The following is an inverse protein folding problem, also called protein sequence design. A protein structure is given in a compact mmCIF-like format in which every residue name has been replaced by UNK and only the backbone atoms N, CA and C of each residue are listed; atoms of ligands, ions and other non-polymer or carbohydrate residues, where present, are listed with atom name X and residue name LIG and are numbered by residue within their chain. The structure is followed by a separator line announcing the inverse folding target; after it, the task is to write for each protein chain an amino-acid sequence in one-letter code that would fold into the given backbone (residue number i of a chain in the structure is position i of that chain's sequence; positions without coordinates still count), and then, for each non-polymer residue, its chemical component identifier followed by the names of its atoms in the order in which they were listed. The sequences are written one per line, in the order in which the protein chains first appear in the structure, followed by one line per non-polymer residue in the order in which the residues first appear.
data_IF_203461686073
#
_entry.id   IF_203461686073
#
_cell.length_a   1.000
_cell.length_b   1.000
_cell.length_c   1.000
_cell.angle_alpha   90.00
_cell.angle_beta   90.00
_cell.angle_gamma   90.00
#
_symmetry.space_group_name_H-M   'P 1'
#
loop_
_entity.id
_entity.type
_entity.pdbx_description
1 polymer ?
#
# COMPACT_ATOMS: atom_id res chain seq x y z
N UNK A 1 9.18 -7.91 -4.35
CA UNK A 1 8.94 -7.99 -2.79
C UNK A 1 9.70 -7.56 -2.25
N UNK A 2 11.26 -8.91 -2.35
CA UNK A 2 12.72 -8.86 -1.54
C UNK A 2 13.39 -7.09 -1.48
N UNK A 3 13.77 -6.81 -2.94
CA UNK A 3 14.10 -5.56 -3.26
C UNK A 3 13.38 -4.22 -2.58
N UNK A 4 12.10 -4.30 -2.44
CA UNK A 4 11.00 -3.18 -2.13
C UNK A 4 11.17 -3.06 -0.40
N UNK A 5 11.56 -4.38 0.41
CA UNK A 5 11.63 -4.43 1.60
C UNK A 5 12.69 -4.02 2.79
N UNK A 6 13.74 -3.37 2.13
CA UNK A 6 14.53 -2.61 2.35
C UNK A 6 14.58 -1.52 3.50
N UNK A 7 13.55 -0.91 3.66
CA UNK A 7 12.97 0.10 4.76
C UNK A 7 12.47 -0.44 6.00
N UNK A 8 12.72 0.29 7.16
CA UNK A 8 11.74 0.07 8.47
C UNK A 8 12.19 -1.39 8.56
N UNK A 9 12.95 -2.08 9.07
CA UNK A 9 13.57 -3.27 9.49
C UNK A 9 12.46 -4.56 9.00
N UNK A 10 11.90 -3.73 7.31
CA UNK A 10 10.74 -4.93 6.83
C UNK A 10 11.54 -6.63 6.26
N UNK A 11 12.59 -6.25 6.27
CA UNK A 11 13.31 -7.34 5.10
C UNK A 11 13.43 -8.62 6.14
N UNK A 12 13.70 -8.56 7.08
CA UNK A 12 13.81 -9.79 8.09
C UNK A 12 12.46 -10.86 7.95
N UNK A 13 11.26 -9.97 7.98
CA UNK A 13 9.87 -10.22 7.74
C UNK A 13 9.82 -10.76 6.33
N UNK A 14 10.22 -9.97 5.71
CA UNK A 14 9.91 -10.56 4.09
C UNK A 14 10.06 -11.80 3.66
N UNK A 15 11.49 -12.04 3.88
CA UNK A 15 12.29 -13.07 3.67
C UNK A 15 11.82 -14.37 4.53
N UNK A 16 11.27 -14.20 5.70
CA UNK A 16 10.36 -15.22 6.26
C UNK A 16 9.16 -15.70 5.61
N UNK A 17 8.22 -14.40 5.26
CA UNK A 17 6.99 -14.76 4.34
C UNK A 17 7.24 -15.01 3.12
N UNK A 18 8.04 -14.70 1.98
CA UNK A 18 8.31 -15.06 0.84
C UNK A 18 8.67 -16.40 1.14
N UNK A 19 9.73 -17.36 2.03
CA UNK A 19 10.18 -18.39 2.07
C UNK A 19 8.60 -19.09 2.43
N UNK A 20 7.98 -18.60 3.58
CA UNK A 20 6.82 -19.11 3.92
C UNK A 20 5.71 -19.43 2.63
N UNK A 21 5.54 -18.53 1.68
CA UNK A 21 4.51 -18.55 0.81
C UNK A 21 5.25 -19.24 -0.39
N UNK A 22 6.39 -19.60 -0.75
CA UNK A 22 7.02 -20.38 -1.94
C UNK A 22 6.97 -21.86 -1.61
N UNK A 23 6.57 -22.61 -0.39
CA UNK A 23 6.67 -23.56 0.30
C UNK A 23 4.99 -23.68 0.43
N UNK A 24 4.77 -24.72 -0.65
CA UNK A 24 3.37 -25.87 -0.80
C UNK A 24 2.98 -26.41 0.79
N UNK A 25 1.38 -25.93 0.99
CA UNK A 25 1.04 -26.45 1.99
C UNK A 25 1.56 -26.88 3.43
N UNK A 26 1.98 -25.09 3.89
CA UNK A 26 2.56 -25.46 5.53
C UNK A 26 1.71 -25.59 6.21
N UNK A 27 0.39 -25.02 6.37
CA UNK A 27 -0.81 -25.42 6.93
C UNK A 27 -2.00 -27.05 6.61
N UNK A 28 -1.80 -27.65 7.38
CA UNK A 28 -2.95 -28.98 7.20
C UNK A 28 -4.14 -28.51 7.82
N UNK A 29 -5.03 -28.94 6.83
CA UNK A 29 -6.59 -28.84 6.72
C UNK A 29 -7.17 -30.38 7.15
N UNK A 30 -6.68 -31.50 7.39
CA UNK A 30 -6.95 -32.45 7.55
C UNK A 30 -5.58 -33.44 7.95
N UNK A 31 -6.06 -33.97 9.34
CA UNK A 31 -5.37 -34.82 9.44
C UNK A 31 -4.93 -35.87 8.80
N UNK A 32 -3.81 -36.15 8.02
CA UNK A 32 -3.46 -37.19 7.59
C UNK A 32 -3.47 -38.76 8.15
N UNK A 33 -4.29 -39.39 8.63
CA UNK A 33 -4.74 -40.83 9.05
C UNK A 33 -5.82 -41.44 8.48
N UNK A 34 -5.48 -42.87 8.50
CA UNK A 34 -6.14 -43.83 7.76
C UNK A 34 -6.65 -44.50 9.23
N UNK A 35 -7.96 -44.43 9.22
CA UNK A 35 -8.81 -45.25 10.17
C UNK A 35 -9.76 -44.61 10.67
N UNK A 36 -10.92 -45.65 10.34
CA UNK A 36 -12.52 -44.94 10.19
C UNK A 36 -13.67 -44.40 11.82
N UNK A 37 -12.54 -44.52 12.74
CA UNK A 37 -12.91 -44.62 14.31
C UNK A 37 -13.07 -42.82 15.02
N UNK A 38 -12.28 -42.35 14.43
CA UNK A 38 -12.07 -40.90 15.22
C UNK A 38 -12.44 -39.31 14.59
N UNK A 39 -13.46 -39.64 13.77
CA UNK A 39 -14.27 -38.80 13.02
C UNK A 39 -14.48 -37.45 13.87
N UNK A 40 -14.70 -37.38 15.23
CA UNK A 40 -15.32 -36.50 16.02
C UNK A 40 -13.95 -35.86 16.61
N UNK A 41 -12.83 -36.69 17.05
CA UNK A 41 -11.32 -36.26 17.36
C UNK A 41 -11.16 -34.77 16.80
N UNK A 42 -11.40 -35.71 15.25
CA UNK A 42 -10.55 -34.61 13.68
C UNK A 42 -11.11 -33.15 13.91
N UNK A 43 -12.89 -33.76 14.17
CA UNK A 43 -13.54 -31.75 13.97
C UNK A 43 -12.80 -30.93 15.12
N UNK A 44 -12.81 -31.58 15.93
CA UNK A 44 -11.76 -30.54 17.64
C UNK A 44 -10.85 -30.36 17.20
N UNK A 45 -10.26 -31.06 17.12
CA UNK A 45 -8.64 -30.55 16.20
C UNK A 45 -8.39 -29.53 15.77
N UNK A 46 -9.78 -29.50 14.14
CA UNK A 46 -9.88 -28.99 13.01
C UNK A 46 -10.33 -27.71 13.38
N UNK A 47 -11.56 -27.14 14.83
CA UNK A 47 -11.53 -25.84 15.47
C UNK A 47 -10.47 -25.65 16.72
N UNK A 48 -9.40 -26.39 16.95
CA UNK A 48 -8.26 -25.80 17.77
C UNK A 48 -7.42 -25.07 16.74
N UNK A 49 -7.37 -25.79 15.96
CA UNK A 49 -6.22 -25.20 14.94
C UNK A 49 -6.73 -23.94 14.21
N UNK A 50 -8.23 -23.83 14.17
CA UNK A 50 -8.66 -22.67 13.28
C UNK A 50 -8.95 -21.24 14.43
N UNK A 51 -9.06 -21.79 15.74
CA UNK A 51 -8.57 -21.03 16.62
C UNK A 51 -7.48 -20.08 16.95
N UNK A 52 -6.30 -21.00 16.69
CA UNK A 52 -4.93 -20.88 16.88
C UNK A 52 -5.09 -19.84 15.69
N UNK A 53 -5.09 -20.60 14.23
CA UNK A 53 -5.18 -19.36 13.16
C UNK A 53 -5.48 -18.51 13.35
N UNK A 54 -6.57 -17.74 13.98
CA UNK A 54 -7.14 -16.62 13.97
C UNK A 54 -6.16 -15.37 15.23
N UNK A 55 -5.89 -16.31 15.78
CA UNK A 55 -5.12 -15.68 17.51
C UNK A 55 -3.75 -15.33 16.56
N UNK A 56 -3.05 -16.05 15.82
CA UNK A 56 -1.80 -15.27 15.43
C UNK A 56 -2.35 -14.12 14.16
N UNK A 57 -3.53 -14.80 13.43
CA UNK A 57 -3.66 -13.00 12.38
C UNK A 57 -3.72 -11.78 13.75
N UNK A 58 -4.02 -12.04 14.81
CA UNK A 58 -4.61 -10.78 15.25
C UNK A 58 -5.23 -10.10 14.97
N UNK A 59 -5.29 -8.46 15.52
CA UNK A 59 -6.46 -7.43 14.84
C UNK A 59 -5.48 -6.16 14.11
N UNK A 60 -6.34 -5.28 13.74
CA UNK A 60 -5.90 -4.18 13.54
C UNK A 60 -5.28 -4.38 11.95
N UNK A 61 -4.35 -4.05 11.29
CA UNK A 61 -3.18 -4.31 10.27
C UNK A 61 -2.65 -5.90 10.19
N UNK A 62 -2.40 -6.13 10.89
CA UNK A 62 -2.33 -7.46 11.12
C UNK A 62 -3.07 -8.62 10.67
N UNK A 63 -4.15 -8.40 11.71
CA UNK A 63 -5.66 -9.49 10.96
C UNK A 63 -5.45 -9.21 9.26
N UNK A 64 -5.86 -7.79 8.88
CA UNK A 64 -5.96 -7.14 7.43
C UNK A 64 -4.52 -8.02 6.33
N UNK A 65 -3.51 -8.37 7.10
CA UNK A 65 -2.09 -8.66 6.57
C UNK A 65 -2.65 -10.55 6.38
N UNK A 66 -3.65 -10.76 7.27
CA UNK A 66 -4.32 -12.43 6.41
C UNK A 66 -3.76 -13.15 6.54
N UNK A 67 -3.92 -14.04 5.50
CA UNK A 67 -2.98 -15.33 5.74
C UNK A 67 -1.49 -15.19 5.85
N UNK A 68 -0.94 -14.41 4.97
CA UNK A 68 0.26 -14.45 5.10
C UNK A 68 0.94 -14.03 6.46
N UNK A 69 0.30 -13.35 7.74
CA UNK A 69 0.51 -12.90 8.80
C UNK A 69 0.24 -14.06 10.04
N UNK A 70 -0.64 -15.34 9.16
CA UNK A 70 -0.85 -16.39 10.25
C UNK A 70 0.67 -17.38 9.87
N UNK A 71 0.86 -17.32 8.36
CA UNK A 71 2.29 -18.39 7.92
C UNK A 71 3.40 -17.83 9.19
N UNK A 72 3.67 -16.02 8.95
CA UNK A 72 4.87 -15.34 9.99
C UNK A 72 4.75 -15.48 11.07
N UNK A 73 3.68 -15.71 11.75
CA UNK A 73 3.87 -16.24 13.34
C UNK A 73 4.04 -17.62 13.46
N UNK A 74 3.21 -18.44 12.75
CA UNK A 74 3.49 -20.04 12.76
C UNK A 74 4.89 -20.11 12.65
N UNK A 75 5.33 -19.82 11.68
CA UNK A 75 7.02 -20.09 11.28
C UNK A 75 8.11 -19.56 12.37
N UNK A 76 7.68 -18.24 13.07
CA UNK A 76 8.53 -17.46 14.30
C UNK A 76 8.10 -18.73 15.39
N UNK A 77 7.19 -19.06 15.82
CA UNK A 77 6.94 -20.05 16.84
C UNK A 77 7.51 -20.97 16.55
N UNK A 78 7.11 -21.74 15.37
CA UNK A 78 8.08 -22.66 15.46
C UNK A 78 9.41 -22.90 15.27
N UNK A 79 10.75 -21.72 14.64
CA UNK A 79 11.53 -21.55 15.30
C UNK A 79 11.95 -21.84 16.89
N UNK A 80 11.31 -21.19 17.02
CA UNK A 80 11.26 -21.01 18.68
C UNK A 80 10.78 -22.17 19.61
N UNK A 81 9.72 -23.42 19.08
CA UNK A 81 10.25 -24.64 19.30
C UNK A 81 11.06 -25.25 19.21
N UNK A 82 11.54 -25.08 18.02
CA UNK A 82 12.94 -25.74 17.78
C UNK A 82 14.17 -25.54 18.30
N UNK A 83 14.34 -24.38 19.10
CA UNK A 83 15.74 -24.13 19.71
C UNK A 83 15.19 -25.07 20.92
N UNK A 84 13.71 -25.46 21.68
CA UNK A 84 13.79 -26.15 22.60
C UNK A 84 13.68 -27.66 22.35
N UNK A 85 14.00 -28.04 21.18
CA UNK A 85 14.04 -28.88 20.37
C UNK A 85 12.59 -29.83 20.35
N UNK A 86 11.69 -29.25 20.55
CA UNK A 86 9.84 -29.49 20.53
C UNK A 86 9.19 -29.22 19.17
N UNK A 87 10.11 -28.76 18.03
CA UNK A 87 9.87 -28.87 16.60
C UNK A 87 8.47 -29.75 16.75
N UNK A 88 8.85 -31.06 16.65
CA UNK A 88 7.37 -31.95 16.16
C UNK A 88 6.40 -32.64 16.69
N UNK A 89 6.30 -31.89 18.41
CA UNK A 89 5.28 -31.69 18.52
C UNK A 89 4.07 -30.69 18.65
N UNK A 90 5.35 -29.23 18.22
CA UNK A 90 4.84 -27.85 18.25
C UNK A 90 4.17 -28.08 16.48
N UNK A 91 4.53 -28.88 15.57
CA UNK A 91 3.98 -28.96 14.42
C UNK A 91 2.15 -29.92 14.39
N UNK A 92 2.49 -30.90 15.20
CA UNK A 92 1.49 -31.64 15.27
C UNK A 92 0.01 -30.44 16.06
N UNK A 93 0.74 -30.08 17.06
CA UNK A 93 -0.68 -29.43 17.87
C UNK A 93 -0.90 -28.64 17.58
N UNK A 94 -0.46 -27.47 16.53
CA UNK A 94 -0.95 -26.87 15.53
C UNK A 94 -1.06 -26.31 13.86
N UNK A 95 -1.15 -27.97 13.74
CA UNK A 95 -1.51 -28.31 12.49
C UNK A 95 -0.33 -27.58 11.33
N UNK A 96 0.56 -27.86 11.36
CA UNK A 96 1.53 -27.55 10.43
C UNK A 96 2.28 -28.80 10.25
N UNK A 97 2.64 -28.99 8.66
CA UNK A 97 3.61 -29.30 8.37
C UNK A 97 5.17 -29.75 8.31
N UNK A 98 5.51 -30.63 9.30
CA UNK A 98 6.77 -30.51 9.99
C UNK A 98 8.22 -30.37 8.53
N UNK A 99 7.72 -31.20 7.59
CA UNK A 99 8.91 -30.86 6.68
C UNK A 99 8.94 -29.67 5.58
N UNK A 100 7.37 -29.01 5.69
CA UNK A 100 7.74 -28.08 4.95
C UNK A 100 7.82 -26.71 5.58
N UNK A 101 8.25 -26.91 7.47
CA UNK A 101 8.67 -25.93 8.13
C UNK A 101 9.93 -25.92 7.88
N UNK A 102 11.02 -27.43 8.15
CA UNK A 102 11.70 -27.24 7.92
C UNK A 102 12.82 -26.97 6.63
N UNK A 103 12.14 -26.82 5.21
CA UNK A 103 11.99 -26.17 4.29
C UNK A 103 12.25 -25.05 4.24
N UNK A 104 10.85 -24.05 4.82
CA UNK A 104 10.67 -22.79 5.01
C UNK A 104 11.99 -22.56 5.78
N UNK A 105 12.75 -23.06 7.01
CA UNK A 105 13.91 -22.53 7.81
C UNK A 105 14.80 -22.40 6.58
N UNK A 106 15.42 -23.60 5.61
CA UNK A 106 16.49 -23.67 4.74
C UNK A 106 15.96 -22.76 3.58
N UNK A 107 15.46 -22.50 3.02
CA UNK A 107 15.12 -21.14 1.87
C UNK A 107 15.25 -19.69 3.28
N UNK A 108 15.08 -19.63 4.09
CA UNK A 108 15.35 -18.45 4.69
C UNK A 108 16.67 -18.42 5.15
N UNK A 109 17.51 -19.17 5.35
CA UNK A 109 19.03 -18.86 5.17
C UNK A 109 19.42 -18.69 4.06
N UNK A 110 19.39 -19.29 3.21
CA UNK A 110 19.26 -18.85 1.41
C UNK A 110 19.55 -17.50 0.93
N UNK A 111 17.74 -17.54 1.59
CA UNK A 111 17.61 -15.84 1.04
C UNK A 111 18.06 -14.99 1.50
N UNK A 112 18.44 -15.16 3.12
CA UNK A 112 19.13 -14.28 3.70
C UNK A 112 20.76 -13.84 3.30
N UNK A 113 21.28 -15.14 2.90
CA UNK A 113 22.51 -15.50 2.26
C UNK A 113 22.81 -14.69 1.06
N UNK A 114 22.14 -14.50 -0.15
CA UNK A 114 21.59 -14.37 -1.08
C UNK A 114 21.54 -12.51 -1.23
N UNK A 115 20.94 -11.98 -0.11
CA UNK A 115 20.37 -10.69 0.12
C UNK A 115 21.93 -10.32 0.44
N UNK A 116 22.72 -10.71 1.17
CA UNK A 116 23.67 -10.19 2.27
C UNK A 116 24.69 -9.87 1.15
N UNK A 117 24.83 -11.05 -0.36
CA UNK A 117 25.90 -10.98 -1.03
C UNK A 117 25.56 -9.99 -1.54
N UNK A 118 24.30 -9.72 -1.96
CA UNK A 118 24.11 -8.32 -3.08
C UNK A 118 24.23 -7.19 -2.13
N UNK A 119 23.80 -7.23 -1.02
CA UNK A 119 23.73 -5.75 -0.28
C UNK A 119 24.51 -5.95 1.08
N UNK A 120 26.04 -5.96 1.28
CA UNK A 120 26.74 -5.95 1.80
C UNK A 120 26.64 -5.55 3.35
N UNK A 121 25.91 -4.04 3.33
CA UNK A 121 25.84 -3.40 4.10
C UNK A 121 25.12 -3.38 5.39
N UNK A 122 23.75 -4.18 4.82
CA UNK A 122 22.90 -5.14 5.93
C UNK A 122 23.04 -5.66 6.65
N UNK A 123 24.33 -6.44 6.79
CA UNK A 123 24.21 -7.97 7.77
C UNK A 123 23.25 -8.14 8.01
N UNK A 124 22.27 -8.72 7.37
CA UNK A 124 20.82 -9.73 7.93
C UNK A 124 21.48 -10.90 8.16
N UNK A 125 21.18 -11.59 9.37
CA UNK A 125 20.83 -13.16 10.01
C UNK A 125 19.32 -13.23 10.08
N UNK A 126 19.19 -14.38 10.25
CA UNK A 126 18.02 -15.42 10.47
C UNK A 126 17.81 -14.91 11.92
N UNK A 127 17.15 -14.16 12.48
CA UNK A 127 16.71 -13.98 14.06
C UNK A 127 16.37 -15.33 14.02
N UNK A 128 16.41 -16.15 15.29
CA UNK A 128 15.37 -17.50 15.63
C UNK A 128 14.19 -17.05 16.50
N UNK A 129 14.95 -15.90 17.62
CA UNK A 129 13.47 -15.36 18.31
C UNK A 129 12.85 -13.96 17.47
N UNK A 130 12.71 -13.97 16.30
CA UNK A 130 11.88 -12.76 15.75
C UNK A 130 10.63 -12.45 16.32
N UNK A 131 10.86 -11.16 17.06
CA UNK A 131 9.49 -10.73 17.33
C UNK A 131 8.12 -10.48 16.57
N UNK A 132 7.11 -11.16 16.80
CA UNK A 132 5.64 -10.42 15.66
C UNK A 132 5.85 -8.90 15.36
N UNK A 133 5.58 -8.88 13.71
CA UNK A 133 5.47 -7.25 13.16
C UNK A 133 4.52 -6.39 14.11
N UNK A 134 5.13 -5.00 14.03
CA UNK A 134 3.97 -4.08 14.13
C UNK A 134 2.77 -3.71 13.69
N UNK A 135 2.37 -3.18 14.15
CA UNK A 135 0.48 -2.93 13.14
C UNK A 135 0.96 -2.19 12.31
N UNK A 136 1.97 -1.07 12.22
CA UNK A 136 2.33 -0.36 11.05
C UNK A 136 3.43 -1.38 10.46
N UNK A 137 4.23 -2.04 10.63
CA UNK A 137 4.53 -2.89 9.98
C UNK A 137 3.88 -4.13 9.21
N UNK A 138 2.91 -4.45 9.52
CA UNK A 138 2.13 -5.32 8.93
C UNK A 138 1.51 -4.30 7.96
N UNK A 139 0.88 -2.85 8.12
CA UNK A 139 0.30 -2.35 6.99
C UNK A 139 1.29 -1.99 5.53
N UNK A 140 2.77 -2.11 5.81
CA UNK A 140 4.17 -1.83 5.06
C UNK A 140 3.90 -3.02 4.30
N UNK A 141 4.06 -4.59 4.79
CA UNK A 141 4.24 -5.95 4.30
C UNK A 141 3.10 -5.78 3.40
N UNK A 142 1.56 -6.00 3.58
CA UNK A 142 0.38 -5.76 3.00
C UNK A 142 0.88 -4.45 1.68
N UNK A 143 1.11 -3.80 1.94
CA UNK A 143 2.09 -3.23 0.64
C UNK A 143 3.03 -3.43 -0.25
N UNK A 144 4.39 -4.00 0.47
CA UNK A 144 4.61 -5.04 -0.43
C UNK A 144 4.40 -6.16 -0.89
N UNK A 145 3.42 -6.68 -0.58
CA UNK A 145 2.81 -8.00 -1.19
C UNK A 145 1.85 -7.50 -2.32
N UNK A 146 0.63 -6.53 -2.26
CA UNK A 146 0.71 -6.15 -3.89
C UNK A 146 1.63 -5.72 -4.82
N UNK A 147 2.83 -4.59 -4.25
CA UNK A 147 3.53 -4.64 -5.17
C UNK A 147 4.41 -5.21 -5.72
N UNK A 148 4.04 -7.34 -4.81
CA UNK A 148 4.98 -7.76 -5.66
C UNK A 148 4.25 -8.82 -6.66
N UNK A 149 2.41 -8.82 -6.41
CA UNK A 149 2.06 -9.48 -6.91
C UNK A 149 0.18 -8.66 -7.41
N UNK A 150 0.64 -7.39 -8.28
CA UNK A 150 0.17 -6.16 -8.91
C UNK A 150 -1.29 -7.16 -9.89
N UNK A 151 -1.03 -8.33 -10.34
CA UNK A 151 -1.64 -9.23 -11.11
C UNK A 151 -2.64 -9.81 -10.24
N UNK A 152 -2.50 -10.38 -9.52
CA UNK A 152 -3.23 -11.20 -8.39
C UNK A 152 -4.53 -10.54 -7.36
N UNK A 153 -4.93 -9.38 -8.02
CA UNK A 153 -6.17 -8.90 -7.09
C UNK A 153 -7.37 -9.24 -7.36
N UNK A 154 -7.80 -9.27 -6.29
CA UNK A 154 -9.56 -9.39 -6.97
C UNK A 154 -10.26 -8.39 -5.79
N UNK A 155 -11.70 -8.48 -6.83
CA UNK A 155 -12.49 -7.71 -6.39
C UNK A 155 -13.78 -7.87 -6.33
N UNK A 156 -14.45 -7.45 -4.69
CA UNK A 156 -15.67 -8.66 -3.71
C UNK A 156 -16.78 -7.87 -5.06
N UNK A 157 -17.51 -9.20 -5.74
CA UNK A 157 -18.84 -8.15 -6.42
C UNK A 157 -20.15 -7.65 -5.32
N UNK A 158 -20.23 -6.69 -5.32
CA UNK A 158 -21.52 -6.11 -5.15
C UNK A 158 -22.38 -7.22 -5.76
N UNK A 159 -23.58 -7.36 -4.52
CA UNK A 159 -24.47 -8.18 -4.57
C UNK A 159 -25.89 -7.32 -5.60
N UNK A 160 -25.46 -6.27 -5.65
CA UNK A 160 -26.66 -5.12 -6.22
C UNK A 160 -26.19 -5.13 -8.00
N UNK A 161 -25.20 -5.35 -8.04
CA UNK A 161 -24.89 -5.30 -9.45
C UNK A 161 -25.24 -6.26 -10.18
N UNK A 162 -25.74 -7.29 -9.95
CA UNK A 162 -26.38 -8.73 -10.61
C UNK A 162 -28.08 -8.65 -10.25
N UNK A 163 -28.16 -8.57 -12.06
CA UNK A 163 -29.83 -8.42 -12.31
C UNK A 163 -30.48 -9.42 -12.27
N UNK A 164 -29.84 -10.91 -12.58
CA UNK A 164 -30.33 -11.71 -12.48
C UNK A 164 -30.40 -12.44 -11.04
N UNK A 165 -31.56 -13.43 -10.94
CA UNK A 165 -31.88 -14.43 -9.56
C UNK A 165 -30.72 -15.02 -8.79
N UNK A 166 -30.77 -16.07 -10.61
CA UNK A 166 -29.67 -17.26 -10.75
C UNK A 166 -28.53 -17.06 -10.19
N UNK A 167 -28.00 -15.98 -10.81
CA UNK A 167 -26.68 -15.36 -10.81
C UNK A 167 -26.37 -14.57 -9.27
N UNK A 168 -27.37 -14.06 -8.37
CA UNK A 168 -27.11 -13.48 -7.21
C UNK A 168 -26.90 -15.14 -6.64
N UNK A 169 -27.37 -16.05 -6.26
CA UNK A 169 -27.13 -16.82 -5.82
C UNK A 169 -25.38 -17.67 -6.23
N UNK A 170 -25.03 -17.71 -7.54
CA UNK A 170 -23.97 -18.15 -7.70
C UNK A 170 -23.02 -17.26 -7.43
N UNK A 171 -22.67 -15.73 -7.45
CA UNK A 171 -21.97 -14.65 -6.99
C UNK A 171 -21.61 -14.67 -5.53
N UNK A 172 -23.05 -14.70 -4.40
CA UNK A 172 -23.09 -14.51 -3.18
C UNK A 172 -21.46 -14.58 -2.50
N UNK A 173 -20.99 -13.80 -2.01
CA UNK A 173 -19.85 -13.71 -1.68
C UNK A 173 -18.45 -14.11 -2.63
N UNK A 174 -18.67 -14.01 -3.42
CA UNK A 174 -17.69 -14.12 -4.72
C UNK A 174 -16.99 -12.97 -4.98
N UNK A 175 -15.56 -13.18 -5.81
CA UNK A 175 -14.40 -11.97 -5.63
C UNK A 175 -14.75 -12.52 -7.56
N UNK A 176 -14.41 -11.30 -8.42
CA UNK A 176 -14.03 -11.33 -9.59
C UNK A 176 -12.31 -11.06 -9.79
N UNK A 177 -11.54 -12.16 -10.52
CA UNK A 177 -10.07 -12.36 -10.63
C UNK A 177 -9.63 -11.49 -12.19
N UNK A 178 -9.19 -10.42 -12.46
CA UNK A 178 -8.83 -9.87 -13.55
C UNK A 178 -8.72 -11.06 -14.60
N UNK A 179 -8.19 -12.16 -13.99
CA UNK A 179 -8.03 -13.05 -15.58
C UNK A 179 -8.77 -14.70 -15.66
N UNK A 180 -9.86 -14.44 -14.80
CA UNK A 180 -10.99 -15.33 -14.45
C UNK A 180 -12.25 -14.93 -14.65
N UNK A 181 -13.28 -15.40 -15.49
CA UNK A 181 -14.62 -14.93 -15.90
C UNK A 181 -15.40 -15.76 -14.50
N UNK A 182 -15.17 -17.12 -14.29
CA UNK A 182 -15.46 -17.48 -13.44
C UNK A 182 -15.39 -17.16 -12.01
N UNK A 183 -16.62 -17.29 -11.13
CA UNK A 183 -16.37 -16.71 -9.43
C UNK A 183 -15.63 -17.08 -8.64
N UNK A 184 -14.38 -16.77 -8.01
CA UNK A 184 -13.54 -16.83 -6.77
C UNK A 184 -14.25 -16.96 -5.97
N UNK A 185 -14.06 -17.86 -4.87
CA UNK A 185 -14.28 -17.99 -3.37
C UNK A 185 -13.29 -17.34 -2.37
N UNK A 186 -12.87 -16.63 -1.26
CA UNK A 186 -12.29 -16.74 -0.25
C UNK A 186 -11.73 -18.81 0.00
N UNK A 187 -10.88 -18.87 0.36
CA UNK A 187 -11.08 -20.23 1.14
C UNK A 187 -11.18 -20.34 2.52
N UNK A 188 -12.40 -21.61 2.67
CA UNK A 188 -12.90 -21.71 4.44
C UNK A 188 -11.59 -21.44 5.07
N UNK A 189 -10.36 -21.89 4.99
CA UNK A 189 -9.64 -21.91 6.50
C UNK A 189 -8.95 -20.40 6.00
N UNK A 190 -8.98 -19.46 5.20
CA UNK A 190 -8.85 -18.03 5.41
C UNK A 190 -9.39 -17.52 6.65
N UNK A 191 -8.28 -16.51 7.47
CA UNK A 191 -8.70 -15.89 8.39
C UNK A 191 -9.57 -14.71 8.20
N UNK A 192 -9.79 -14.35 6.88
CA UNK A 192 -9.85 -13.03 5.89
C UNK A 192 -11.58 -13.34 5.62
N UNK A 193 -11.99 -14.72 5.57
CA UNK A 193 -13.31 -15.32 5.07
C UNK A 193 -14.61 -14.33 5.60
N UNK A 194 -14.37 -14.04 6.85
CA UNK A 194 -15.47 -13.92 8.26
C UNK A 194 -15.56 -12.20 7.95
N UNK A 195 -14.05 -11.46 7.36
CA UNK A 195 -14.27 -10.05 7.24
C UNK A 195 -14.66 -9.96 5.92
N UNK A 196 -14.60 -10.84 4.98
CA UNK A 196 -14.32 -10.22 3.81
C UNK A 196 -14.58 -8.99 2.83
N UNK A 197 -13.02 -8.67 3.12
CA UNK A 197 -12.77 -6.90 2.41
C UNK A 197 -12.85 -7.25 1.14
N UNK A 198 -13.11 -6.09 0.65
CA UNK A 198 -13.31 -5.77 -0.48
C UNK A 198 -12.53 -5.60 -1.67
N UNK A 199 -11.24 -5.40 -1.22
CA UNK A 199 -10.16 -5.52 -2.34
C UNK A 199 -9.07 -6.22 -1.61
N UNK A 200 -8.84 -7.78 -2.15
CA UNK A 200 -7.63 -8.17 -1.76
C UNK A 200 -6.74 -8.91 -3.01
N UNK A 201 -5.80 -9.00 -2.26
CA UNK A 201 -4.31 -9.66 -3.48
C UNK A 201 -4.47 -11.15 -2.42
N UNK A 202 -4.32 -12.39 -3.57
CA UNK A 202 -4.46 -13.41 -3.44
C UNK A 202 -2.97 -13.98 -4.03
N UNK A 203 -3.14 -15.27 -3.40
CA UNK A 203 -1.10 -15.97 -3.97
C UNK A 203 -1.58 -16.91 -5.04
N UNK A 204 -2.35 -17.34 -4.57
CA UNK A 204 -2.70 -18.55 -5.87
C UNK A 204 -4.60 -18.86 -5.65
N UNK A 205 -5.22 -19.48 -6.85
CA UNK A 205 -6.46 -19.88 -6.97
C UNK A 205 -6.30 -21.41 -7.74
N UNK A 206 -7.02 -22.07 -6.98
CA UNK A 206 -7.57 -23.52 -7.20
C UNK A 206 -8.23 -24.21 -7.29
N UNK A 207 -8.71 -24.99 -8.10
CA UNK A 207 -9.79 -25.89 -8.66
C UNK A 207 -10.59 -26.97 -7.72
N UNK A 208 -11.68 -26.83 -7.24
CA UNK A 208 -11.80 -27.90 -6.12
C UNK A 208 -13.63 -28.28 -6.80
N UNK A 209 -14.34 -28.03 -5.75
CA UNK A 209 -15.90 -28.23 -6.35
C UNK A 209 -15.95 -26.79 -6.85
N UNK A 210 -15.39 -25.43 -6.78
CA UNK A 210 -15.63 -24.19 -7.18
C UNK A 210 -13.97 -23.87 -6.86
N UNK A 211 -13.30 -22.61 -7.36
CA UNK A 211 -12.74 -21.63 -7.17
C UNK A 211 -12.67 -21.11 -6.47
N UNK A 212 -11.29 -21.71 -6.03
CA UNK A 212 -10.58 -21.14 -4.25
C UNK A 212 -9.22 -20.16 -4.35
N UNK A 213 -9.47 -18.70 -3.79
CA UNK A 213 -8.35 -18.18 -3.97
C UNK A 213 -7.72 -18.46 -2.11
N UNK A 214 -6.18 -18.48 -2.15
CA UNK A 214 -5.37 -19.15 -1.05
C UNK A 214 -4.24 -17.97 -0.50
N UNK A 215 -3.84 -17.67 0.45
CA UNK A 215 -2.86 -16.72 0.56
C UNK A 215 -2.84 -15.25 0.44
N UNK A 216 -4.95 -15.20 1.25
CA UNK A 216 -5.26 -13.70 0.56
C UNK A 216 -4.90 -12.38 1.75
N UNK A 217 -4.69 -11.34 1.11
CA UNK A 217 -4.62 -10.16 2.06
C UNK A 217 -5.38 -9.23 1.68
N UNK A 218 -5.68 -8.53 2.26
CA UNK A 218 -6.46 -7.44 2.52
C UNK A 218 -5.76 -5.92 1.95
N UNK A 219 -6.07 -4.98 1.02
CA UNK A 219 -5.67 -3.55 0.55
C UNK A 219 -6.68 -3.14 0.19
N UNK A 220 -5.98 -1.59 0.02
CA UNK A 220 -6.31 -0.25 0.39
C UNK A 220 -7.39 0.08 -1.32
N UNK A 221 -8.02 0.33 -1.76
CA UNK A 221 -7.71 0.97 -3.63
C UNK A 221 -6.85 1.64 -3.46
N UNK A 222 -6.65 2.51 -3.04
CA UNK A 222 -5.88 4.03 -2.85
C UNK A 222 -3.99 3.54 -3.14
N UNK A 223 -4.27 2.53 -2.61
CA UNK A 223 -2.86 1.56 -2.81
C UNK A 223 -2.47 1.26 -4.04
N UNK A 224 -3.54 0.76 -5.40
CA UNK A 224 -3.43 0.23 -6.42
C UNK A 224 -2.63 1.29 -7.66
N UNK A 225 -2.85 2.69 -7.28
CA UNK A 225 -2.03 3.86 -8.36
C UNK A 225 -0.51 3.79 -8.33
N UNK A 226 -0.32 3.70 -6.50
CA UNK A 226 0.92 3.88 -5.96
C UNK A 226 1.89 2.77 -6.42
N UNK A 227 1.28 0.84 -6.35
CA UNK A 227 2.12 0.29 -6.49
C UNK A 227 1.55 -0.79 -7.86
N UNK A 228 0.47 -0.29 -8.41
CA UNK A 228 0.45 -0.77 -9.86
C UNK A 228 0.08 0.15 -10.34
N UNK A 229 0.77 1.28 -11.05
CA UNK A 229 0.21 2.32 -11.57
C UNK A 229 -0.16 2.04 -13.30
N UNK A 230 0.35 0.78 -13.74
CA UNK A 230 0.00 0.16 -14.99
C UNK A 230 -0.90 -0.77 -14.97
N UNK A 231 -1.74 -0.49 -14.49
CA UNK A 231 -3.05 -1.32 -14.61
C UNK A 231 -4.06 -0.59 -14.01
N UNK A 232 -3.72 0.85 -13.58
CA UNK A 232 -4.81 1.78 -13.47
C UNK A 232 -5.17 2.74 -14.48
N UNK A 233 -6.14 3.08 -14.29
CA UNK A 233 -6.43 4.06 -15.59
C UNK A 233 -7.08 5.42 -14.65
N UNK A 234 -6.33 6.12 -14.92
CA UNK A 234 -7.22 7.16 -13.50
C UNK A 234 -7.65 8.25 -14.66
N UNK A 235 -8.44 9.32 -13.51
CA UNK A 235 -9.34 10.31 -14.35
C UNK A 235 -8.14 11.59 -13.51
N UNK A 236 -8.75 12.83 -14.33
CA UNK A 236 -7.50 13.94 -14.10
C UNK A 236 -8.23 14.18 -12.87
N UNK A 237 -7.24 15.06 -12.00
CA UNK A 237 -7.62 15.83 -10.32
C UNK A 237 -8.91 16.51 -10.47
N UNK A 238 -10.06 15.57 -9.65
CA UNK A 238 -10.86 16.93 -9.22
C UNK A 238 -11.19 17.64 -9.45
N UNK A 239 -11.70 18.63 -9.17
CA UNK A 239 -12.24 20.06 -8.58
C UNK A 239 -13.02 19.97 -7.41
N UNK A 240 -13.25 19.00 -6.85
CA UNK A 240 -13.97 19.29 -5.68
C UNK A 240 -13.94 17.92 -5.31
N UNK A 241 -13.66 17.44 -4.05
CA UNK A 241 -12.77 18.49 -3.26
C UNK A 241 -11.56 18.89 -4.06
N UNK A 242 -11.04 20.17 -3.43
CA UNK A 242 -10.02 20.28 -4.08
C UNK A 242 -8.64 19.81 -3.52
N UNK A 243 -7.60 19.84 -4.43
CA UNK A 243 -6.50 19.47 -4.01
C UNK A 243 -6.06 20.30 -2.64
N UNK A 244 -4.92 19.73 -1.95
CA UNK A 244 -4.75 20.20 -0.36
C UNK A 244 -3.13 19.90 -0.71
N UNK A 245 -2.71 20.77 0.16
CA UNK A 245 -1.04 20.67 0.47
C UNK A 245 -1.09 19.89 1.72
N UNK A 246 -0.12 18.72 2.50
CA UNK A 246 -0.23 18.53 3.55
C UNK A 246 1.49 18.92 4.25
N UNK A 247 1.28 19.71 5.35
CA UNK A 247 2.21 20.06 5.98
C UNK A 247 3.42 18.37 6.48
N UNK A 248 2.96 17.52 6.87
CA UNK A 248 3.98 16.42 7.55
C UNK A 248 4.62 15.99 6.30
N UNK A 249 3.87 15.82 5.38
CA UNK A 249 4.59 14.92 4.10
C UNK A 249 5.01 16.03 3.15
N UNK A 250 4.89 17.27 3.48
CA UNK A 250 5.61 18.47 2.32
C UNK A 250 5.12 18.12 0.83
N UNK A 251 4.02 17.70 0.74
CA UNK A 251 3.41 16.75 -0.64
C UNK A 251 2.05 17.50 -0.86
N UNK A 252 1.50 17.58 -2.57
CA UNK A 252 0.19 18.14 -2.88
C UNK A 252 -0.33 16.81 -3.17
N UNK A 253 -1.89 17.08 -2.73
CA UNK A 253 -2.00 15.74 -2.67
C UNK A 253 -4.13 16.10 -3.56
N UNK A 254 -4.42 15.31 -3.90
CA UNK A 254 -5.78 15.46 -4.88
C UNK A 254 -6.74 13.96 -5.06
N UNK A 255 -7.83 14.25 -5.28
CA UNK A 255 -8.43 13.61 -5.36
C UNK A 255 -8.65 13.36 -6.91
N UNK A 256 -8.77 11.39 -6.96
CA UNK A 256 -9.11 11.19 -8.56
C UNK A 256 -10.25 9.88 -8.51
N UNK A 257 -10.90 9.92 -9.86
CA UNK A 257 -11.07 8.62 -9.56
C UNK A 257 -10.26 7.85 -10.82
N UNK A 258 -11.02 6.69 -10.88
CA UNK A 258 -10.58 5.91 -12.31
C UNK A 258 -10.84 4.49 -12.35
N UNK A 259 -10.38 3.55 -13.03
CA UNK A 259 -10.74 1.89 -13.46
C UNK A 259 -9.27 1.28 -12.38
N UNK A 260 -9.68 -0.38 -12.70
CA UNK A 260 -8.35 -1.07 -12.47
C UNK A 260 -8.68 -2.56 -13.15
N UNK A 261 -7.02 -2.79 -14.03
CA UNK A 261 -7.00 -4.05 -14.51
C UNK A 261 -7.95 -3.84 -15.78
N UNK A 262 -7.92 -5.31 -16.31
CA UNK A 262 -8.90 -5.27 -17.74
C UNK A 262 -10.38 -5.44 -17.55
N UNK A 263 -10.36 -5.50 -16.91
CA UNK A 263 -12.06 -5.89 -16.58
C UNK A 263 -12.75 -4.16 -15.71
N UNK A 264 -11.47 -3.07 -16.09
CA UNK A 264 -11.95 -1.77 -15.40
C UNK A 264 -12.99 -1.82 -14.31
N UNK A 265 -12.27 -2.24 -13.10
CA UNK A 265 -13.03 -2.26 -12.01
C UNK A 265 -12.98 -1.09 -11.52
N UNK A 266 -14.12 -0.26 -11.72
CA UNK A 266 -14.67 1.13 -10.54
C UNK A 266 -13.61 1.33 -9.39
N UNK A 267 -12.88 2.33 -9.28
CA UNK A 267 -12.03 2.58 -8.24
C UNK A 267 -12.64 3.55 -7.28
N UNK A 268 -13.05 3.63 -6.07
CA UNK A 268 -13.84 4.51 -4.96
C UNK A 268 -12.95 5.90 -5.28
N UNK A 269 -13.77 7.10 -5.43
CA UNK A 269 -12.72 8.59 -5.12
C UNK A 269 -11.78 8.28 -3.83
N UNK A 270 -10.61 8.61 -4.60
CA UNK A 270 -9.39 7.97 -3.62
C UNK A 270 -8.90 9.22 -3.91
N UNK A 271 -7.79 9.81 -2.59
CA UNK A 271 -6.99 11.13 -2.30
C UNK A 271 -5.31 10.36 -2.55
N UNK A 272 -4.68 10.74 -3.62
CA UNK A 272 -3.67 10.34 -4.24
C UNK A 272 -2.49 11.48 -3.72
N UNK A 273 -1.10 11.03 -4.08
CA UNK A 273 -0.14 12.20 -4.79
C UNK A 273 -0.38 13.16 -5.46
N UNK A 274 -0.31 14.30 -5.83
CA UNK A 274 -0.26 14.96 -7.13
C UNK A 274 0.41 14.47 -8.50
N UNK A 275 -0.03 14.20 -9.45
CA UNK A 275 0.57 13.86 -10.88
C UNK A 275 1.37 14.66 -11.04
N UNK A 276 2.45 14.66 -11.64
CA UNK A 276 3.64 15.57 -12.01
C UNK A 276 3.07 16.06 -13.43
N UNK A 277 2.39 17.19 -13.39
CA UNK A 277 1.79 17.85 -14.45
C UNK A 277 1.74 19.24 -14.38
N UNK A 278 1.46 20.11 -15.59
CA UNK A 278 1.49 21.71 -15.48
C UNK A 278 0.38 22.19 -14.44
N UNK A 279 -0.74 21.12 -14.31
CA UNK A 279 -1.84 21.76 -12.93
C UNK A 279 -0.85 21.42 -11.84
N UNK A 280 0.06 20.49 -11.57
CA UNK A 280 0.75 20.57 -10.25
C UNK A 280 1.42 21.93 -9.73
N UNK A 281 1.97 22.35 -10.72
CA UNK A 281 3.12 23.72 -10.45
C UNK A 281 2.40 24.50 -10.00
N UNK A 282 0.67 24.51 -10.95
CA UNK A 282 -0.15 26.01 -10.74
C UNK A 282 -0.81 25.55 -9.64
N UNK A 283 -1.03 24.62 -8.54
CA UNK A 283 -1.20 24.02 -7.56
C UNK A 283 -0.38 24.61 -6.74
N UNK A 284 0.83 23.82 -6.80
CA UNK A 284 1.72 24.69 -6.18
C UNK A 284 2.30 26.28 -6.03
N UNK A 285 1.93 26.93 -7.10
CA UNK A 285 2.33 28.08 -6.49
C UNK A 285 0.89 29.20 -6.10
N UNK A 286 -0.37 28.31 -6.24
CA UNK A 286 -1.41 28.78 -5.52
C UNK A 286 -1.21 28.72 -3.98
N UNK A 287 -0.49 27.61 -3.81
CA UNK A 287 -0.43 27.65 -2.00
C UNK A 287 0.59 28.00 -1.67
N UNK A 288 1.67 28.44 -2.53
CA UNK A 288 2.92 28.97 -2.07
C UNK A 288 2.89 30.67 -2.27
N UNK A 289 1.67 31.18 -3.04
CA UNK A 289 1.05 32.38 -2.69
C UNK A 289 0.02 32.49 -1.60
N UNK A 290 -0.08 31.52 -0.84
CA UNK A 290 -1.80 31.57 0.21
C UNK A 290 -0.77 31.41 1.30
N UNK A 291 0.39 31.72 1.14
CA UNK A 291 1.45 31.40 2.44
C UNK A 291 1.35 29.68 3.33
N UNK A 292 0.96 28.64 2.34
CA UNK A 292 0.55 27.72 3.05
C UNK A 292 1.99 27.06 3.55
N UNK A 293 2.68 27.18 1.99
CA UNK A 293 3.86 26.26 1.86
C UNK A 293 5.21 27.06 2.86
N UNK A 294 4.93 28.34 3.51
CA UNK A 294 5.78 29.13 3.79
C UNK A 294 5.34 30.00 4.51
N UNK A 295 4.78 30.11 5.75
CA UNK A 295 4.52 30.49 6.99
C UNK A 295 4.70 32.31 6.70
N UNK A 296 5.35 32.42 6.76
CA UNK A 296 6.35 33.97 6.52
C UNK A 296 5.40 34.36 5.61
N UNK A 297 5.11 34.04 4.07
CA UNK A 297 4.25 34.64 3.25
C UNK A 297 2.66 35.11 3.09
N UNK A 298 2.50 34.13 4.73
CA UNK A 298 1.01 34.55 4.70
C UNK A 298 0.48 35.90 5.21
N UNK A 299 1.02 36.91 5.97
CA UNK A 299 0.66 38.55 6.50
C UNK A 299 0.68 38.95 4.98
N UNK A 300 1.06 38.74 3.28
CA UNK A 300 1.15 39.02 2.17
C UNK A 300 -0.71 38.53 1.83
N UNK A 301 -1.18 37.65 2.08
CA UNK A 301 -2.54 37.12 1.74
C UNK A 301 -3.41 37.96 1.18
N UNK A 302 -4.03 38.77 2.21
CA UNK A 302 -4.75 39.86 2.26
C UNK A 302 -4.58 41.21 1.04
N UNK A 303 -2.95 41.30 0.62
CA UNK A 303 -2.25 42.39 0.13
C UNK A 303 -2.38 42.04 -1.18
N UNK A 304 -2.17 40.66 -1.91
CA UNK A 304 -2.29 39.85 -3.17
C UNK A 304 -3.31 40.31 -4.34
N UNK A 305 -2.82 40.80 -5.39
CA UNK A 305 -3.46 42.06 -6.23
C UNK A 305 -4.56 41.18 -6.92
N UNK A 306 -4.42 39.63 -6.64
CA UNK A 306 -5.34 38.80 -7.51
C UNK A 306 -5.37 37.40 -6.41
N UNK A 307 -6.48 36.93 -6.45
CA UNK A 307 -7.07 35.96 -6.01
C UNK A 307 -6.13 34.70 -6.09
N UNK A 308 -5.11 33.56 -5.54
CA UNK A 308 -4.22 33.05 -5.88
C UNK A 308 -4.91 31.52 -6.63
N UNK A 309 -5.81 31.56 -6.10
CA UNK A 309 -7.04 30.59 -7.61
C UNK A 309 -6.86 30.54 -8.68
N UNK A 310 -6.55 31.96 -9.05
CA UNK A 310 -6.67 32.34 -10.67
C UNK A 310 -5.76 31.64 -11.15
N UNK A 311 -4.91 31.09 -10.38
CA UNK A 311 -3.51 30.22 -11.17
C UNK A 311 -4.29 28.87 -12.08
N UNK A 312 -5.75 28.43 -11.52
CA UNK A 312 -5.92 27.36 -11.90
C UNK A 312 -6.79 27.70 -12.81
N UNK A 313 -7.09 28.59 -12.82
CA UNK A 313 -8.75 28.90 -14.07
C UNK A 313 -7.91 28.53 -15.57
N UNK A 314 -8.69 28.36 -16.32
CA UNK A 314 -8.72 27.91 -17.90
C UNK A 314 -7.95 29.51 -18.29
N UNK A 315 -8.59 30.22 -17.76
CA UNK A 315 -8.15 31.84 -18.65
C UNK A 315 -6.57 32.27 -17.84
N UNK A 316 -5.81 31.37 -16.74
CA UNK A 316 -5.06 32.08 -16.04
C UNK A 316 -3.97 32.63 -17.43
N UNK A 317 -3.80 31.48 -18.34
CA UNK A 317 -2.39 32.31 -19.12
C UNK A 317 -2.94 33.69 -19.69
N UNK A 318 -3.93 34.37 -19.71
CA UNK A 318 -3.78 35.39 -20.32
C UNK A 318 -3.87 36.88 -19.43
N UNK A 319 -3.29 36.73 -17.85
CA UNK A 319 -3.34 37.10 -17.11
C UNK A 319 -0.90 37.35 -17.38
N UNK A 320 -0.68 38.19 -17.21
CA UNK A 320 0.89 37.98 -17.07
C UNK A 320 1.88 37.12 -15.49
N UNK A 321 0.92 37.86 -14.94
CA UNK A 321 1.45 37.64 -13.39
C UNK A 321 1.32 36.03 -13.05
N UNK A 322 0.79 34.99 -13.61
CA UNK A 322 0.49 33.54 -13.12
C UNK A 322 1.19 33.34 -14.31
N UNK A 323 1.43 33.68 -15.84
CA UNK A 323 2.49 33.16 -16.50
C UNK A 323 3.85 32.72 -16.04
N UNK A 324 4.00 34.49 -15.75
CA UNK A 324 5.89 34.46 -15.25
C UNK A 324 5.73 33.53 -14.16
N UNK A 325 4.98 33.65 -12.95
CA UNK A 325 5.12 32.70 -11.66
C UNK A 325 5.43 30.87 -12.65
N UNK A 326 4.57 30.91 -13.40
CA UNK A 326 4.03 29.44 -13.78
C UNK A 326 5.50 29.38 -14.64
N UNK A 327 6.12 29.92 -15.43
CA UNK A 327 7.36 29.53 -16.20
C UNK A 327 8.13 29.59 -15.59
N UNK A 328 8.71 30.44 -14.44
CA UNK A 328 9.91 30.40 -13.56
C UNK A 328 9.25 29.06 -12.72
N UNK A 329 8.54 28.26 -12.28
CA UNK A 329 8.84 27.20 -11.75
C UNK A 329 9.10 25.97 -12.43
N UNK A 330 8.50 25.96 -13.81
CA UNK A 330 8.53 24.82 -15.04
C UNK A 330 9.80 25.34 -15.08
N UNK A 331 10.53 25.89 -15.48
CA UNK A 331 11.91 26.26 -15.87
C UNK A 331 12.84 25.51 -14.98
N UNK A 332 12.38 25.63 -13.66
CA UNK A 332 13.65 24.85 -12.40
C UNK A 332 12.54 23.33 -12.27
N UNK A 333 11.65 23.01 -12.74
CA UNK A 333 10.69 21.80 -12.47
C UNK A 333 10.41 21.98 -10.75
N UNK A 334 10.15 23.20 -10.16
CA UNK A 334 10.04 22.61 -8.57
C UNK A 334 8.76 23.17 -8.42
N UNK A 335 8.29 21.63 -7.81
CA UNK A 335 6.58 21.21 -7.70
C UNK A 335 6.39 21.27 -6.02
N UNK A 336 7.69 21.60 -5.23
CA UNK A 336 7.54 20.74 -3.94
C UNK A 336 8.55 22.04 -3.71
N UNK A 337 8.26 21.81 -1.69
CA UNK A 337 8.92 22.50 -0.87
C UNK A 337 10.96 22.62 -1.01
N UNK A 338 10.83 20.99 -0.78
CA UNK A 338 11.98 20.43 -1.06
C UNK A 338 13.09 21.70 -2.30
N UNK A 339 12.60 21.11 -3.07
CA UNK A 339 12.99 21.51 -4.66
C UNK A 339 12.91 22.87 -4.99
N UNK A 340 11.79 23.70 -4.18
CA UNK A 340 12.06 25.45 -4.09
C UNK A 340 13.58 25.62 -3.09
N UNK A 341 13.80 25.23 -1.45
CA UNK A 341 14.44 25.64 -0.98
C UNK A 341 16.18 24.92 -1.47
N UNK A 342 16.17 24.06 -2.31
CA UNK A 342 17.06 23.61 -3.40
C UNK A 342 17.38 24.28 -3.94
N UNK A 343 16.43 25.67 -4.84
CA UNK A 343 16.65 26.16 -5.76
C UNK A 343 17.21 27.55 -5.22
N UNK A 344 16.66 27.95 -3.68
CA UNK A 344 16.79 29.16 -3.49
C UNK A 344 18.74 29.12 -2.37
N UNK A 345 19.20 27.59 -2.49
CA UNK A 345 20.52 27.32 -1.87
C UNK A 345 21.55 27.57 -3.22
N UNK A 346 20.61 27.42 -4.57
CA UNK A 346 21.90 28.07 -5.58
C UNK A 346 21.32 29.34 -5.97
N UNK A 347 20.23 30.03 -5.83
CA UNK A 347 19.97 31.61 -6.10
C UNK A 347 19.00 32.21 -5.27
N UNK A 348 19.52 32.82 -4.19
CA UNK A 348 18.36 32.90 -3.11
C UNK A 348 17.42 34.09 -3.70
N UNK A 349 17.58 35.19 -4.72
CA UNK A 349 16.53 35.58 -5.59
C UNK A 349 15.81 34.94 -6.69
N UNK A 350 15.54 33.89 -6.81
CA UNK A 350 14.57 33.14 -6.84
C UNK A 350 13.26 32.89 -6.78
N UNK A 351 12.63 33.19 -8.07
CA UNK A 351 10.99 33.57 -7.75
C UNK A 351 10.91 35.13 -7.25
N UNK A 352 11.80 35.33 -6.52
CA UNK A 352 11.29 37.00 -5.79
C UNK A 352 10.65 37.92 -6.65
N UNK A 353 10.89 38.39 -8.19
CA UNK A 353 10.52 39.25 -9.09
C UNK A 353 9.22 38.54 -9.43
N UNK A 354 9.24 37.29 -9.89
CA UNK A 354 7.66 36.38 -10.13
C UNK A 354 6.42 36.81 -8.72
N UNK A 355 7.02 36.79 -7.34
CA UNK A 355 6.15 36.97 -6.63
C UNK A 355 5.57 38.59 -6.33
N UNK A 356 6.84 39.15 -6.95
CA UNK A 356 6.39 40.93 -6.23
C UNK A 356 5.33 41.17 -7.48
N UNK A 357 5.14 40.36 -8.83
CA UNK A 357 4.38 40.97 -9.68
C UNK A 357 2.49 40.49 -9.21
N UNK A 358 2.23 39.99 -8.12
CA UNK A 358 1.43 39.60 -7.40
C UNK A 358 0.90 40.44 -6.14
N UNK A 359 1.93 41.54 -5.60
CA UNK A 359 1.95 42.16 -4.64
C UNK A 359 2.24 43.35 -5.30
N UNK A 360 1.30 44.78 -4.48
CA UNK A 360 1.44 46.09 -5.01
C UNK A 360 2.62 46.75 -4.42
N UNK A 361 3.37 47.43 -5.53
CA UNK A 361 4.93 48.19 -5.10
C UNK A 361 5.35 48.59 -3.65
N UNK A 362 4.35 49.01 -3.11
CA UNK A 362 4.61 49.27 -1.83
C UNK A 362 5.18 48.48 -1.10
N UNK A 363 4.65 47.19 -1.03
CA UNK A 363 5.37 45.85 -0.23
C UNK A 363 6.37 45.65 -1.27
N UNK A 364 6.84 45.23 -2.09
CA UNK A 364 8.25 45.58 -2.90
C UNK A 364 9.56 45.00 -1.72
N UNK A 365 9.57 46.47 -1.14
CA UNK A 365 10.87 46.38 -0.49
C UNK A 365 11.11 45.40 0.57
N UNK A 366 9.69 44.93 1.57
CA UNK A 366 9.36 44.36 2.29
C UNK A 366 9.58 43.00 2.07
N UNK A 367 8.82 42.55 1.13
CA UNK A 367 9.20 41.10 0.65
C UNK A 367 10.65 40.88 0.30
N UNK A 368 11.25 41.66 -0.61
CA UNK A 368 12.78 41.41 -0.73
C UNK A 368 13.76 41.07 0.75
N UNK A 369 13.65 41.99 1.60
CA UNK A 369 14.39 42.05 2.72
C UNK A 369 13.93 40.47 3.44
N UNK A 370 12.47 40.19 3.57
CA UNK A 370 12.31 39.02 3.69
C UNK A 370 12.97 37.73 2.88
N UNK A 371 13.26 37.79 1.77
CA UNK A 371 13.29 36.71 0.76
C UNK A 371 14.93 36.16 1.07
N UNK A 372 15.06 34.80 1.36
CA UNK A 372 14.01 33.78 1.23
C UNK A 372 13.40 32.97 2.25
N UNK A 373 11.80 33.67 1.76
CA UNK A 373 10.72 33.06 3.49
C UNK A 373 10.88 31.74 4.14
N UNK A 374 12.09 31.39 4.32
CA UNK A 374 12.71 30.11 4.74
C UNK A 374 11.67 29.88 6.74
#
# INVERSE_FOLDING_TARGET
MLALSHQQGLLSYTVCMVAALSVQEVLLEVLVQNCQGEIENSKQTRMQWSQTRRKWAGVGNSLLLGDPMVLLRAVGAAEFANRRGQLLQFCTDNGLRHKAVAEIRKLRLQLTNEVNLNLPDLNLYVDPNMAPPTDTQAKLLRQILLAGMPDQVAHKVDEAEIKENEDKLKWKHAYRCAELEEPVFMHSASVLRKKSPEWVVYQEVFETTKLYMRGVTAIEPEWLPVYAPALCNLSPPLVDPPPRYDDTTEKLFCHVTGTFGRAAWQLPTMEVEFPPSLDCYKWFACFLLEGVIFPKLKKYRSSLLSVPKTMVKTWAKLQPRTDILLKALVARQVDSKAKLMEAWKKDTSYLLSAYQNWIPESAHNDVALLWPPL
#
